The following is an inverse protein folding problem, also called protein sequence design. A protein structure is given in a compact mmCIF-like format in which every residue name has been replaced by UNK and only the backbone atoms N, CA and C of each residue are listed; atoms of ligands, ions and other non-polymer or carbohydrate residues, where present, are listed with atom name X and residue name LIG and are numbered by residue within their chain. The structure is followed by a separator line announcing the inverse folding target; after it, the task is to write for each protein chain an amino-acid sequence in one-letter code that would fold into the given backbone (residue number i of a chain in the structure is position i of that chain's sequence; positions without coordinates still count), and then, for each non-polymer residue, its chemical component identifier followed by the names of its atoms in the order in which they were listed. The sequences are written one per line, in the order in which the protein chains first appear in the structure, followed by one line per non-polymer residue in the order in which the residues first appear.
data_IF_946959800540
#
_entry.id   IF_946959800540
#
_cell.length_a   1.000
_cell.length_b   1.000
_cell.length_c   1.000
_cell.angle_alpha   90.00
_cell.angle_beta   90.00
_cell.angle_gamma   90.00
#
_symmetry.space_group_name_H-M   'P 1'
#
loop_
_entity.id
_entity.type
_entity.pdbx_description
1 polymer ?
#
# COMPACT_ATOMS: atom_id res chain seq x y z
N UNK A 1 -16.45 24.56 -211.93
CA UNK A 1 -16.27 25.72 -211.08
C UNK A 1 -17.28 25.79 -210.59
N UNK A 2 -18.60 25.83 -210.37
CA UNK A 2 -19.41 25.65 -209.51
C UNK A 2 -19.57 25.07 -208.60
N UNK A 3 -19.96 23.45 -209.07
CA UNK A 3 -20.00 22.21 -208.78
C UNK A 3 -18.74 21.89 -207.80
N UNK A 4 -17.67 22.07 -208.15
CA UNK A 4 -16.55 21.97 -207.44
C UNK A 4 -16.26 22.55 -205.49
N UNK A 5 -16.96 24.21 -205.94
CA UNK A 5 -17.14 24.41 -204.66
C UNK A 5 -18.10 23.75 -204.04
N UNK A 6 -19.62 23.59 -204.60
CA UNK A 6 -20.29 22.68 -203.72
C UNK A 6 -20.12 21.48 -203.35
N UNK A 7 -19.04 20.89 -203.67
CA UNK A 7 -18.52 19.59 -203.04
C UNK A 7 -17.25 20.01 -202.02
N UNK A 8 -16.94 21.30 -202.62
CA UNK A 8 -16.11 21.91 -201.11
C UNK A 8 -17.01 22.49 -199.95
N UNK A 9 -17.91 22.98 -199.82
CA UNK A 9 -19.14 23.45 -199.27
C UNK A 9 -19.11 22.13 -198.51
N UNK A 10 -19.71 21.25 -199.24
CA UNK A 10 -20.40 20.22 -198.70
C UNK A 10 -19.13 18.72 -198.08
N UNK A 11 -18.33 18.80 -198.22
CA UNK A 11 -16.91 17.93 -197.74
C UNK A 11 -16.96 18.92 -196.45
N UNK A 12 -16.59 20.42 -196.50
CA UNK A 12 -16.67 21.09 -195.19
C UNK A 12 -17.65 20.69 -193.73
N UNK A 13 -19.00 20.74 -194.40
CA UNK A 13 -20.19 20.95 -193.59
C UNK A 13 -20.04 19.13 -193.11
N UNK A 14 -20.00 18.11 -194.26
CA UNK A 14 -20.20 16.93 -193.54
C UNK A 14 -18.67 16.75 -192.62
N UNK A 15 -17.40 17.17 -193.29
CA UNK A 15 -16.12 17.30 -191.72
C UNK A 15 -16.68 17.57 -190.54
N UNK A 16 -17.81 18.91 -190.56
CA UNK A 16 -18.26 19.53 -189.16
C UNK A 16 -19.35 18.76 -188.72
N UNK A 17 -19.84 18.25 -189.23
CA UNK A 17 -20.77 16.96 -188.90
C UNK A 17 -20.12 15.66 -187.91
N UNK A 18 -19.16 15.43 -188.80
CA UNK A 18 -18.80 14.07 -188.21
C UNK A 18 -17.65 14.90 -186.87
N UNK A 19 -17.78 15.97 -186.58
CA UNK A 19 -16.78 16.72 -185.77
C UNK A 19 -17.75 16.81 -184.50
N UNK A 20 -18.80 17.47 -184.47
CA UNK A 20 -20.00 17.56 -183.67
C UNK A 20 -20.68 15.93 -183.59
N UNK A 21 -20.54 15.00 -184.10
CA UNK A 21 -20.94 13.80 -183.90
C UNK A 21 -19.95 13.40 -182.83
N UNK A 22 -18.66 13.30 -183.24
CA UNK A 22 -17.49 13.15 -182.23
C UNK A 22 -17.52 13.93 -180.85
N UNK A 23 -17.96 15.00 -181.19
CA UNK A 23 -17.82 15.50 -180.14
C UNK A 23 -19.23 15.32 -178.80
N UNK A 24 -20.31 15.24 -179.49
CA UNK A 24 -21.27 14.33 -179.04
C UNK A 24 -21.19 13.22 -177.94
N UNK A 25 -20.16 12.24 -178.64
CA UNK A 25 -19.96 10.99 -177.76
C UNK A 25 -19.10 11.65 -177.19
N UNK A 26 -18.36 12.37 -176.86
CA UNK A 26 -17.20 12.77 -175.62
C UNK A 26 -18.22 13.13 -174.83
N UNK A 27 -19.42 14.35 -175.41
CA UNK A 27 -20.32 14.90 -174.10
C UNK A 27 -20.88 13.54 -173.68
N UNK A 28 -21.45 12.67 -174.21
CA UNK A 28 -22.19 11.84 -174.11
C UNK A 28 -21.39 10.81 -172.89
N UNK A 29 -20.57 10.48 -172.86
CA UNK A 29 -19.02 9.78 -172.23
C UNK A 29 -19.43 10.28 -171.27
N UNK A 30 -19.02 11.62 -170.77
CA UNK A 30 -18.65 12.48 -169.80
C UNK A 30 -19.58 12.60 -168.86
N UNK A 31 -20.80 12.79 -169.57
CA UNK A 31 -21.65 12.79 -168.90
C UNK A 31 -22.58 11.27 -168.25
N UNK A 32 -22.20 10.64 -168.75
CA UNK A 32 -22.16 9.33 -168.03
C UNK A 32 -21.06 8.59 -166.85
N UNK A 33 -20.14 9.36 -166.83
CA UNK A 33 -18.70 9.81 -165.97
C UNK A 33 -19.60 10.17 -165.28
N UNK A 34 -19.61 12.07 -165.43
CA UNK A 34 -20.46 12.49 -164.01
C UNK A 34 -21.44 11.84 -163.19
N UNK A 35 -22.37 11.18 -164.32
CA UNK A 35 -23.77 10.56 -163.34
C UNK A 35 -22.98 9.27 -162.61
N UNK A 36 -21.99 8.69 -163.16
CA UNK A 36 -21.05 7.71 -162.21
C UNK A 36 -20.58 8.03 -160.82
N UNK A 37 -19.90 9.33 -161.31
CA UNK A 37 -19.67 10.20 -159.93
C UNK A 37 -20.59 10.81 -159.25
N UNK A 38 -21.66 11.14 -159.60
CA UNK A 38 -22.82 12.05 -158.64
C UNK A 38 -23.82 10.25 -157.47
N UNK A 39 -23.28 8.83 -158.50
CA UNK A 39 -23.98 7.94 -157.57
C UNK A 39 -23.28 7.46 -156.48
N UNK A 40 -21.95 7.98 -156.57
CA UNK A 40 -20.87 6.95 -155.95
C UNK A 40 -20.65 8.05 -154.52
N UNK A 41 -20.89 9.51 -154.96
CA UNK A 41 -20.84 10.39 -153.92
C UNK A 41 -21.88 10.41 -153.24
N UNK A 42 -23.26 10.27 -153.75
CA UNK A 42 -24.57 9.94 -153.06
C UNK A 42 -24.09 8.59 -152.07
N UNK A 43 -23.85 7.33 -152.25
CA UNK A 43 -23.46 6.75 -151.43
C UNK A 43 -22.45 6.86 -150.71
N UNK A 44 -21.32 7.20 -150.97
CA UNK A 44 -20.33 7.82 -149.74
C UNK A 44 -20.84 9.11 -148.48
N UNK A 45 -21.80 9.73 -149.12
CA UNK A 45 -23.25 10.27 -148.11
C UNK A 45 -23.89 10.05 -147.36
N UNK A 46 -24.46 9.27 -147.50
CA UNK A 46 -25.22 8.09 -147.30
C UNK A 46 -24.64 7.18 -146.09
N UNK A 47 -23.15 6.63 -146.37
CA UNK A 47 -22.35 5.44 -145.28
C UNK A 47 -21.90 6.75 -144.34
N UNK A 48 -21.69 7.99 -145.01
CA UNK A 48 -21.24 8.87 -143.55
C UNK A 48 -21.97 9.30 -142.74
N UNK A 49 -23.38 9.45 -143.08
CA UNK A 49 -24.51 9.84 -142.69
C UNK A 49 -24.81 8.59 -141.86
N UNK A 50 -24.67 7.36 -142.02
CA UNK A 50 -24.79 6.66 -141.01
C UNK A 50 -23.94 6.40 -139.82
N UNK A 51 -22.68 6.46 -140.31
CA UNK A 51 -21.68 7.00 -139.16
C UNK A 51 -21.65 7.64 -138.06
N UNK A 52 -22.36 9.04 -138.98
CA UNK A 52 -22.71 10.20 -137.71
C UNK A 52 -23.66 9.61 -136.65
N UNK A 53 -24.75 8.94 -137.14
CA UNK A 53 -25.51 8.40 -136.43
C UNK A 53 -25.40 7.54 -135.66
N UNK A 54 -23.89 6.88 -135.89
CA UNK A 54 -23.98 5.42 -135.17
C UNK A 54 -22.56 6.52 -133.67
N UNK A 55 -22.39 7.24 -133.94
CA UNK A 55 -21.00 8.60 -133.30
C UNK A 55 -21.93 9.02 -132.47
N UNK A 56 -23.25 9.55 -133.02
CA UNK A 56 -24.48 10.43 -131.95
C UNK A 56 -24.47 9.56 -130.78
N UNK A 57 -25.14 8.09 -131.50
CA UNK A 57 -25.84 7.05 -130.32
C UNK A 57 -24.40 7.00 -129.53
N UNK A 58 -23.25 6.76 -129.45
CA UNK A 58 -21.88 6.10 -128.68
C UNK A 58 -22.19 7.86 -127.79
N UNK A 59 -21.81 8.92 -128.17
CA UNK A 59 -21.97 10.08 -127.29
C UNK A 59 -22.46 9.95 -126.56
N UNK A 60 -24.03 9.73 -126.84
CA UNK A 60 -25.61 9.83 -125.68
C UNK A 60 -25.14 8.32 -124.97
N UNK A 61 -24.69 7.22 -124.89
CA UNK A 61 -24.53 6.26 -124.07
C UNK A 61 -23.29 6.62 -122.94
N UNK A 62 -22.21 7.58 -123.95
CA UNK A 62 -21.25 7.93 -122.66
C UNK A 62 -21.51 8.86 -121.79
N UNK A 63 -22.51 10.01 -122.30
CA UNK A 63 -22.61 10.82 -121.73
C UNK A 63 -23.82 10.30 -120.07
N UNK A 64 -24.52 9.37 -120.77
CA UNK A 64 -25.69 8.53 -119.40
C UNK A 64 -24.31 7.95 -119.01
N UNK A 65 -23.25 7.10 -119.45
CA UNK A 65 -22.43 6.74 -118.42
C UNK A 65 -21.38 7.15 -117.42
N UNK A 66 -21.53 8.13 -118.23
CA UNK A 66 -20.67 9.64 -117.08
C UNK A 66 -21.98 10.50 -115.97
N UNK A 67 -22.67 10.25 -116.11
CA UNK A 67 -23.87 10.80 -115.32
C UNK A 67 -23.84 9.77 -114.18
N UNK A 68 -24.35 8.46 -114.37
CA UNK A 68 -24.02 7.27 -113.21
C UNK A 68 -22.74 7.15 -112.60
N UNK A 69 -21.66 7.17 -113.23
CA UNK A 69 -20.24 7.24 -112.43
C UNK A 69 -19.91 8.45 -111.42
N UNK A 70 -20.40 9.62 -111.88
CA UNK A 70 -20.83 10.59 -111.27
C UNK A 70 -21.64 10.31 -110.27
N UNK A 71 -22.81 9.97 -109.93
CA UNK A 71 -23.84 9.84 -109.08
C UNK A 71 -23.10 8.97 -108.14
N UNK A 72 -22.47 7.90 -108.71
CA UNK A 72 -21.69 6.53 -107.73
C UNK A 72 -20.96 7.29 -106.73
N UNK A 73 -19.81 7.76 -107.61
CA UNK A 73 -18.47 8.87 -107.37
C UNK A 73 -19.25 9.15 -105.56
N UNK A 74 -20.55 10.77 -105.69
CA UNK A 74 -21.11 11.52 -104.97
C UNK A 74 -21.39 10.36 -103.85
N UNK A 75 -22.16 9.29 -104.09
CA UNK A 75 -22.59 7.97 -103.26
C UNK A 75 -21.39 7.17 -102.31
N UNK A 76 -20.53 7.40 -102.98
CA UNK A 76 -19.40 6.79 -102.15
C UNK A 76 -18.35 7.74 -101.40
N UNK A 77 -18.38 8.73 -101.63
CA UNK A 77 -18.05 9.95 -101.12
C UNK A 77 -18.42 10.40 -99.85
N UNK A 78 -19.95 10.10 -99.66
CA UNK A 78 -20.98 10.21 -99.01
C UNK A 78 -21.15 9.16 -97.90
N UNK A 79 -21.03 8.01 -98.46
CA UNK A 79 -20.80 6.85 -97.77
C UNK A 79 -19.56 6.74 -96.83
N UNK A 80 -18.27 7.39 -97.52
CA UNK A 80 -16.96 7.39 -96.48
C UNK A 80 -17.02 8.68 -95.37
N UNK A 81 -17.46 9.43 -95.59
CA UNK A 81 -17.73 10.74 -95.26
C UNK A 81 -18.66 10.22 -93.46
N UNK A 82 -19.56 9.26 -93.76
CA UNK A 82 -20.45 8.51 -92.76
C UNK A 82 -19.03 7.89 -91.84
N UNK A 83 -19.04 7.05 -92.63
CA UNK A 83 -17.54 5.55 -92.01
C UNK A 83 -16.74 7.12 -91.02
N UNK A 84 -16.16 7.56 -91.55
CA UNK A 84 -15.13 8.59 -90.84
C UNK A 84 -16.02 9.70 -89.96
N UNK A 85 -16.65 9.73 -89.82
CA UNK A 85 -17.56 10.00 -88.35
C UNK A 85 -17.59 8.77 -87.11
N UNK A 86 -18.18 7.61 -87.91
CA UNK A 86 -18.49 6.77 -87.01
C UNK A 86 -17.13 6.29 -86.32
N UNK A 87 -15.98 6.19 -87.44
CA UNK A 87 -14.57 6.21 -86.55
C UNK A 87 -14.11 6.94 -85.58
N UNK A 88 -14.53 7.80 -85.51
CA UNK A 88 -14.23 9.08 -84.76
C UNK A 88 -14.93 9.03 -83.21
N UNK A 89 -16.10 8.93 -83.63
CA UNK A 89 -16.83 8.42 -82.28
C UNK A 89 -16.60 7.83 -81.50
N UNK A 90 -16.74 6.07 -82.51
CA UNK A 90 -15.68 4.35 -81.83
C UNK A 90 -14.69 5.41 -81.56
N UNK A 91 -13.81 6.17 -82.01
CA UNK A 91 -12.76 6.39 -81.10
C UNK A 91 -12.62 7.19 -79.69
N UNK A 92 -13.16 8.53 -79.78
CA UNK A 92 -13.72 9.37 -79.02
C UNK A 92 -14.33 8.07 -77.44
N UNK A 93 -15.56 7.41 -77.55
CA UNK A 93 -15.63 6.35 -76.79
C UNK A 93 -14.47 5.31 -76.28
N UNK A 94 -13.74 4.80 -77.07
CA UNK A 94 -12.80 4.22 -76.81
C UNK A 94 -12.05 4.98 -75.58
N UNK A 95 -11.19 6.56 -76.08
CA UNK A 95 -10.98 6.92 -74.89
C UNK A 95 -11.63 7.62 -73.93
N UNK A 96 -12.56 7.25 -73.56
CA UNK A 96 -13.57 7.72 -72.68
C UNK A 96 -13.49 6.40 -71.82
N UNK A 97 -13.68 5.09 -72.32
CA UNK A 97 -13.46 4.08 -71.68
C UNK A 97 -12.52 3.70 -71.08
N UNK A 98 -11.70 4.10 -71.61
CA UNK A 98 -9.67 4.10 -70.95
C UNK A 98 -9.71 4.72 -69.45
N UNK A 99 -10.04 5.92 -69.78
CA UNK A 99 -10.43 7.27 -68.77
C UNK A 99 -11.22 6.33 -67.49
N UNK A 100 -12.55 5.93 -67.81
CA UNK A 100 -12.83 5.07 -66.85
C UNK A 100 -12.19 4.13 -65.90
N UNK A 101 -11.48 3.69 -67.08
CA UNK A 101 -11.09 2.61 -66.76
C UNK A 101 -9.63 2.39 -65.80
N UNK A 102 -9.00 3.47 -66.01
CA UNK A 102 -8.06 4.14 -65.03
C UNK A 102 -8.82 4.54 -63.79
N UNK A 103 -9.73 4.89 -63.67
CA UNK A 103 -10.61 5.47 -62.50
C UNK A 103 -10.39 4.22 -61.64
N UNK A 104 -11.50 3.32 -62.17
CA UNK A 104 -11.86 2.24 -61.87
C UNK A 104 -10.95 1.58 -61.09
N UNK A 105 -9.59 1.69 -61.68
CA UNK A 105 -8.61 0.78 -60.83
C UNK A 105 -7.88 1.50 -59.70
N UNK A 106 -8.04 2.62 -59.84
CA UNK A 106 -7.39 3.55 -58.61
C UNK A 106 -8.55 3.42 -57.37
N UNK A 107 -9.68 3.33 -57.63
CA UNK A 107 -11.20 2.96 -56.73
C UNK A 107 -10.83 1.89 -55.82
N UNK A 108 -10.44 0.64 -56.87
CA UNK A 108 -10.14 -0.21 -56.61
C UNK A 108 -9.12 -0.23 -55.34
N UNK A 109 -7.74 0.20 -55.83
CA UNK A 109 -6.84 0.49 -55.34
C UNK A 109 -6.55 0.76 -53.63
N UNK A 110 -7.91 1.78 -53.62
CA UNK A 110 -7.88 2.70 -52.77
C UNK A 110 -9.00 2.12 -51.95
N UNK A 111 -9.74 1.30 -52.06
CA UNK A 111 -10.74 0.40 -51.61
C UNK A 111 -10.66 -1.11 -50.65
N UNK A 112 -9.32 -1.38 -51.55
CA UNK A 112 -8.63 -2.73 -51.46
C UNK A 112 -7.54 -2.03 -49.61
N UNK A 113 -7.03 -0.94 -49.92
CA UNK A 113 -6.21 -0.19 -48.73
C UNK A 113 -6.79 -0.25 -47.53
N UNK A 114 -8.31 0.38 -47.89
CA UNK A 114 -9.08 1.03 -46.73
C UNK A 114 -9.98 -0.56 -46.10
N UNK A 115 -10.07 -1.63 -46.58
CA UNK A 115 -10.02 -2.49 -46.15
C UNK A 115 -9.07 -3.47 -45.37
N UNK A 116 -7.84 -3.73 -45.30
CA UNK A 116 -6.55 -3.77 -45.33
C UNK A 116 -6.19 -3.40 -43.99
N UNK A 117 -6.57 -1.80 -43.68
CA UNK A 117 -6.89 -1.04 -42.65
C UNK A 117 -8.15 -1.27 -41.58
N UNK A 118 -9.01 -1.85 -41.94
CA UNK A 118 -10.39 -2.20 -41.16
C UNK A 118 -9.71 -3.34 -40.78
N UNK A 119 -9.47 -4.12 -41.12
CA UNK A 119 -9.01 -5.44 -40.93
C UNK A 119 -8.31 -5.06 -40.01
N UNK A 120 -7.04 -4.54 -39.99
CA UNK A 120 -6.18 -4.10 -38.81
C UNK A 120 -6.61 -3.55 -36.99
N UNK A 121 -7.54 -2.59 -37.76
CA UNK A 121 -8.01 -2.06 -36.61
C UNK A 121 -9.31 -3.38 -36.02
N UNK A 122 -9.96 -4.16 -36.82
CA UNK A 122 -10.78 -4.88 -36.26
C UNK A 122 -9.96 -6.34 -35.26
N UNK A 123 -8.60 -6.43 -35.73
CA UNK A 123 -7.85 -7.43 -34.72
C UNK A 123 -7.16 -6.50 -34.13
N UNK A 124 -7.36 -5.18 -33.86
CA UNK A 124 -6.36 -4.58 -32.53
C UNK A 124 -7.77 -4.63 -31.84
N UNK A 125 -9.47 -4.15 -32.01
CA UNK A 125 -10.26 -4.36 -30.85
C UNK A 125 -10.55 -5.98 -30.34
N UNK A 126 -10.39 -6.54 -31.31
CA UNK A 126 -10.55 -8.06 -30.46
C UNK A 126 -9.74 -8.42 -29.50
N UNK A 127 -8.41 -7.63 -30.14
CA UNK A 127 -6.84 -8.19 -28.75
C UNK A 127 -7.22 -7.09 -27.61
N UNK A 128 -7.93 -6.15 -27.75
CA UNK A 128 -8.37 -5.12 -26.43
C UNK A 128 -9.58 -5.76 -25.81
N UNK A 129 -10.62 -5.99 -26.64
CA UNK A 129 -11.58 -6.79 -26.19
C UNK A 129 -11.31 -8.20 -25.12
N UNK A 130 -10.35 -9.12 -25.68
CA UNK A 130 -9.55 -9.88 -25.03
C UNK A 130 -9.45 -9.68 -23.80
N UNK A 131 -8.18 -8.76 -23.59
CA UNK A 131 -7.72 -7.92 -22.18
C UNK A 131 -8.34 -7.44 -21.51
N UNK A 132 -9.51 -7.08 -21.63
CA UNK A 132 -10.51 -6.29 -20.86
C UNK A 132 -11.47 -7.29 -20.35
N UNK A 133 -12.07 -8.82 -20.94
CA UNK A 133 -12.22 -10.22 -20.35
C UNK A 133 -11.49 -9.83 -19.21
N UNK A 134 -10.15 -10.33 -19.42
CA UNK A 134 -9.60 -10.98 -18.18
C UNK A 134 -9.50 -10.48 -17.12
N UNK A 135 -9.99 -8.60 -17.47
CA UNK A 135 -9.31 -7.96 -16.36
C UNK A 135 -10.34 -8.15 -15.69
N UNK A 136 -11.78 -8.27 -16.35
CA UNK A 136 -12.83 -7.90 -15.42
C UNK A 136 -13.11 -9.49 -14.74
N UNK A 137 -12.69 -10.45 -15.27
CA UNK A 137 -12.34 -12.02 -14.57
C UNK A 137 -11.84 -12.06 -13.59
N UNK A 138 -10.62 -11.05 -13.36
CA UNK A 138 -9.20 -10.45 -12.36
C UNK A 138 -10.30 -10.06 -11.49
N UNK A 139 -11.16 -8.85 -11.36
CA UNK A 139 -11.58 -8.11 -10.94
C UNK A 139 -12.68 -8.64 -9.96
N UNK A 140 -13.57 -9.74 -10.81
CA UNK A 140 -14.37 -10.33 -10.10
C UNK A 140 -13.59 -11.54 -8.90
N UNK A 141 -12.43 -11.88 -9.27
CA UNK A 141 -12.20 -12.80 -8.35
C UNK A 141 -11.64 -12.13 -7.28
N UNK A 142 -10.81 -10.82 -7.17
CA UNK A 142 -10.73 -10.27 -6.10
C UNK A 142 -12.40 -9.58 -5.21
N UNK A 143 -13.14 -9.30 -5.90
CA UNK A 143 -14.08 -9.26 -5.24
C UNK A 143 -14.60 -10.10 -4.98
N UNK A 144 -14.64 -11.73 -4.98
CA UNK A 144 -15.04 -12.54 -4.15
C UNK A 144 -14.59 -12.96 -3.27
N UNK A 145 -12.90 -12.90 -2.75
CA UNK A 145 -12.13 -12.74 -2.23
C UNK A 145 -12.20 -11.66 -0.88
N UNK A 146 -12.92 -10.68 -1.55
CA UNK A 146 -12.76 -9.18 -0.55
C UNK A 146 -14.74 -9.33 0.27
N UNK A 147 -15.83 -9.98 -0.34
CA UNK A 147 -16.73 -10.76 0.18
C UNK A 147 -16.17 -11.59 1.20
N UNK A 148 -15.49 -12.64 1.16
CA UNK A 148 -15.02 -13.65 2.13
C UNK A 148 -14.45 -12.64 3.20
N UNK A 149 -13.93 -12.49 3.19
CA UNK A 149 -12.84 -11.56 4.09
C UNK A 149 -14.01 -10.81 4.97
N UNK A 150 -14.77 -9.83 4.28
CA UNK A 150 -15.88 -9.31 5.21
C UNK A 150 -16.54 -9.99 6.18
N UNK A 151 -16.99 -11.10 5.14
CA UNK A 151 -17.79 -12.00 6.12
C UNK A 151 -17.15 -12.60 7.46
N UNK A 152 -15.66 -13.52 7.02
CA UNK A 152 -14.84 -13.67 8.27
C UNK A 152 -14.54 -12.31 9.44
N UNK A 153 -14.28 -11.76 9.06
CA UNK A 153 -14.32 -9.99 9.81
C UNK A 153 -15.71 -9.91 10.57
N UNK A 154 -16.67 -10.28 9.89
CA UNK A 154 -17.67 -9.68 10.11
C UNK A 154 -18.17 -10.85 11.54
N UNK A 155 -17.77 -12.31 11.38
CA UNK A 155 -17.69 -13.52 12.43
C UNK A 155 -16.94 -13.20 13.52
N UNK A 156 -15.74 -12.98 13.50
CA UNK A 156 -14.76 -12.59 14.32
C UNK A 156 -15.36 -11.55 15.07
N UNK A 157 -15.65 -10.41 14.86
CA UNK A 157 -16.86 -9.17 15.58
C UNK A 157 -17.60 -9.84 16.39
N UNK A 158 -18.74 -10.58 15.90
CA UNK A 158 -19.66 -11.22 16.99
C UNK A 158 -19.23 -12.40 17.72
N UNK A 159 -17.87 -12.80 17.53
CA UNK A 159 -16.90 -13.88 18.52
C UNK A 159 -16.89 -12.89 19.80
N UNK A 160 -16.14 -11.45 19.50
CA UNK A 160 -15.57 -10.30 20.35
C UNK A 160 -16.39 -9.95 21.10
N UNK A 161 -17.70 -9.48 20.49
CA UNK A 161 -18.77 -9.01 21.35
C UNK A 161 -19.21 -9.91 22.09
N UNK A 162 -18.97 -11.26 21.83
CA UNK A 162 -19.77 -12.13 23.09
C UNK A 162 -18.68 -12.46 24.01
N UNK A 163 -17.24 -12.09 24.07
CA UNK A 163 -16.44 -12.78 24.65
C UNK A 163 -16.72 -11.46 25.64
N UNK A 164 -16.73 -9.99 25.05
CA UNK A 164 -16.59 -9.07 26.11
C UNK A 164 -17.43 -8.70 27.27
N UNK A 165 -19.00 -9.70 26.56
CA UNK A 165 -20.36 -10.09 27.89
C UNK A 165 -19.51 -10.58 28.31
N UNK A 166 -18.41 -12.35 27.96
CA UNK A 166 -18.39 -12.48 29.27
C UNK A 166 -17.36 -12.00 30.19
N UNK A 167 -16.39 -11.35 29.76
CA UNK A 167 -16.18 -10.47 30.44
C UNK A 167 -16.42 -9.80 31.77
N UNK A 168 -17.51 -8.92 31.11
CA UNK A 168 -18.56 -8.13 31.98
C UNK A 168 -19.12 -9.03 33.27
N UNK A 169 -19.75 -10.20 33.31
CA UNK A 169 -20.11 -11.20 33.88
C UNK A 169 -18.86 -11.61 34.89
N UNK A 170 -18.01 -12.17 34.47
CA UNK A 170 -16.98 -12.54 35.53
C UNK A 170 -16.28 -11.08 36.38
N UNK A 171 -16.27 -9.90 35.65
CA UNK A 171 -16.25 -8.86 36.47
C UNK A 171 -16.83 -8.59 37.53
N UNK A 172 -18.53 -8.77 37.47
CA UNK A 172 -19.62 -8.70 38.38
C UNK A 172 -19.25 -9.83 39.63
N UNK A 173 -18.75 -11.17 39.24
CA UNK A 173 -18.56 -12.05 39.87
C UNK A 173 -17.33 -12.16 40.89
N UNK A 174 -16.29 -11.34 40.37
CA UNK A 174 -14.88 -10.99 41.29
C UNK A 174 -15.19 -10.24 41.74
N UNK A 175 -15.98 -9.07 41.74
CA UNK A 175 -16.94 -7.60 42.45
C UNK A 175 -17.26 -8.58 44.17
N UNK A 176 -18.54 -9.34 43.46
CA UNK A 176 -19.37 -9.95 44.07
C UNK A 176 -18.14 -10.94 45.23
N UNK A 177 -17.49 -11.57 44.82
CA UNK A 177 -16.35 -12.83 45.81
C UNK A 177 -15.54 -11.70 46.15
N UNK A 178 -15.03 -10.72 46.14
CA UNK A 178 -14.58 -9.67 46.62
C UNK A 178 -15.48 -8.62 47.80
N UNK A 179 -16.91 -8.67 47.80
CA UNK A 179 -17.91 -7.97 49.03
C UNK A 179 -17.33 -8.91 50.18
N UNK A 180 -18.06 -10.76 49.80
CA UNK A 180 -17.93 -11.92 50.32
C UNK A 180 -16.43 -12.10 51.36
N UNK A 181 -15.24 -11.61 50.46
CA UNK A 181 -14.01 -11.95 51.64
C UNK A 181 -14.37 -10.45 52.70
N UNK A 182 -14.72 -9.26 52.36
CA UNK A 182 -14.45 -8.09 53.30
C UNK A 182 -15.55 -8.47 54.47
N UNK A 183 -17.18 -8.82 54.07
CA UNK A 183 -17.45 -9.45 55.03
C UNK A 183 -17.24 -10.34 55.95
N UNK A 184 -16.34 -11.39 55.54
CA UNK A 184 -15.69 -12.48 56.35
C UNK A 184 -14.58 -12.32 57.17
N UNK A 185 -13.90 -11.14 56.46
CA UNK A 185 -12.49 -10.12 57.33
C UNK A 185 -13.39 -9.51 58.25
N UNK A 186 -14.47 -9.41 58.17
CA UNK A 186 -15.34 -8.19 59.43
C UNK A 186 -15.93 -9.09 60.50
N UNK A 187 -15.96 -10.21 59.87
CA UNK A 187 -16.56 -11.32 60.85
C UNK A 187 -15.17 -12.05 61.58
N UNK A 188 -14.52 -11.99 61.05
CA UNK A 188 -13.18 -13.19 61.83
C UNK A 188 -12.32 -11.97 62.68
N UNK A 189 -12.57 -10.62 62.34
CA UNK A 189 -11.51 -9.88 63.33
C UNK A 189 -11.98 -9.83 64.65
N UNK A 190 -13.54 -10.06 64.86
CA UNK A 190 -13.65 -10.20 66.66
C UNK A 190 -13.45 -11.42 67.10
N UNK A 191 -13.09 -12.21 66.65
CA UNK A 191 -13.35 -13.54 66.87
C UNK A 191 -11.36 -14.27 67.05
N UNK A 192 -10.90 -13.13 66.44
CA UNK A 192 -9.21 -13.49 66.49
C UNK A 192 -8.89 -12.18 68.07
N UNK A 193 -9.37 -10.95 67.94
CA UNK A 193 -9.42 -10.52 69.37
C UNK A 193 -10.37 -11.18 70.81
N UNK A 194 -10.56 -11.63 70.43
CA UNK A 194 -11.50 -12.22 71.88
C UNK A 194 -10.61 -13.46 72.31
N UNK A 195 -9.31 -13.80 71.99
CA UNK A 195 -8.68 -15.46 72.19
C UNK A 195 -7.34 -14.41 72.89
N UNK A 196 -7.68 -14.33 74.44
CA UNK A 196 -6.79 -13.89 75.40
C UNK A 196 -4.94 -12.98 74.64
N UNK A 197 -5.93 -11.99 74.25
CA UNK A 197 -4.94 -11.38 73.24
C UNK A 197 -4.08 -9.80 74.45
N UNK A 198 -2.93 -10.16 74.50
CA UNK A 198 -2.22 -9.35 75.65
C UNK A 198 -2.18 -8.31 74.59
N UNK A 199 -2.45 -7.02 74.64
CA UNK A 199 -2.04 -5.58 74.26
C UNK A 199 -0.95 -5.35 74.89
N UNK A 200 0.41 -6.25 74.95
CA UNK A 200 1.66 -6.31 75.66
C UNK A 200 2.51 -5.11 75.90
N UNK A 201 3.07 -4.45 77.11
CA UNK A 201 3.60 -3.40 77.02
C UNK A 201 5.38 -3.82 76.92
N UNK A 202 5.54 -4.17 76.10
CA UNK A 202 7.12 -4.70 76.45
C UNK A 202 8.01 -5.72 75.38
N UNK A 203 8.11 -5.32 74.08
CA UNK A 203 9.18 -6.00 73.29
C UNK A 203 10.03 -4.58 73.62
N UNK A 204 11.48 -5.08 73.58
CA UNK A 204 12.21 -3.95 73.55
C UNK A 204 13.06 -3.58 72.04
N UNK A 205 12.86 -2.51 72.31
CA UNK A 205 12.61 -2.00 70.82
C UNK A 205 14.35 -1.38 70.36
N UNK A 206 14.83 -2.68 69.30
CA UNK A 206 16.23 -2.32 69.41
C UNK A 206 16.47 -1.42 68.09
N UNK A 207 15.50 -1.03 67.15
CA UNK A 207 15.33 -0.68 65.84
C UNK A 207 15.39 -1.84 64.77
N UNK A 208 15.73 -2.55 65.53
CA UNK A 208 16.04 -3.97 63.83
C UNK A 208 14.93 -4.26 63.26
N UNK A 209 13.37 -3.74 63.33
CA UNK A 209 11.87 -3.52 63.18
C UNK A 209 11.45 -2.52 62.45
N UNK A 210 12.59 -1.46 62.38
CA UNK A 210 12.06 -0.33 61.54
C UNK A 210 12.60 -0.87 59.75
N UNK A 211 11.74 -0.67 58.83
CA UNK A 211 10.01 0.71 59.56
C UNK A 211 8.92 0.13 59.81
N UNK A 212 8.68 -1.48 59.67
CA UNK A 212 7.66 -1.76 59.99
C UNK A 212 6.80 -1.72 61.34
N UNK A 213 8.15 -2.25 62.54
CA UNK A 213 7.58 -1.49 63.90
C UNK A 213 8.99 -0.59 64.35
N UNK A 214 7.93 0.30 64.66
CA UNK A 214 9.20 1.50 65.79
C UNK A 214 8.98 1.35 67.17
N UNK A 215 9.77 2.09 67.88
CA UNK A 215 9.67 1.86 69.13
C UNK A 215 8.73 2.39 69.89
N UNK A 216 7.95 3.01 68.85
CA UNK A 216 6.61 4.11 69.66
C UNK A 216 5.62 3.07 69.47
N UNK A 217 5.43 2.10 68.82
CA UNK A 217 4.47 1.67 68.03
C UNK A 217 3.94 0.24 69.22
N UNK A 218 3.05 0.27 69.17
CA UNK A 218 2.12 -1.24 69.99
C UNK A 218 1.63 -2.10 69.10
N UNK A 219 1.79 -3.23 69.81
CA UNK A 219 1.35 -4.83 69.27
C UNK A 219 0.12 -5.23 69.33
N UNK A 220 -0.96 -6.24 69.28
CA UNK A 220 -1.25 -7.12 69.66
C UNK A 220 -0.78 -8.29 69.30
N UNK A 221 -0.45 -8.71 70.29
CA UNK A 221 0.08 -10.15 70.18
C UNK A 221 -0.70 -11.35 70.52
N UNK A 222 -0.76 -12.70 69.49
CA UNK A 222 -1.97 -13.88 70.31
C UNK A 222 -0.47 -14.62 70.78
N UNK A 223 -0.41 -15.13 71.98
CA UNK A 223 0.46 -16.36 73.15
C UNK A 223 -0.02 -17.10 72.86
N UNK A 224 -1.22 -17.75 72.64
CA UNK A 224 -1.75 -18.80 72.55
C UNK A 224 -1.99 -19.04 71.33
N UNK A 225 -1.53 -19.72 70.18
CA UNK A 225 -1.55 -20.24 69.00
C UNK A 225 -1.44 -21.66 68.40
N UNK A 226 -1.54 -22.28 67.14
CA UNK A 226 -1.15 -23.33 67.03
C UNK A 226 0.18 -22.72 65.83
N UNK A 227 1.22 -23.40 65.89
CA UNK A 227 2.36 -22.93 64.81
C UNK A 227 2.27 -22.97 63.48
N UNK A 228 1.73 -23.84 63.14
CA UNK A 228 1.04 -23.37 61.77
C UNK A 228 -0.11 -22.23 61.27
N UNK A 229 -0.31 -21.24 62.63
CA UNK A 229 -0.69 -20.27 61.91
C UNK A 229 0.05 -19.35 61.75
N UNK A 230 1.56 -19.54 61.87
CA UNK A 230 2.24 -18.77 62.09
C UNK A 230 3.15 -18.52 60.45
N UNK A 231 3.08 -17.48 59.33
CA UNK A 231 3.07 -17.83 58.19
C UNK A 231 4.69 -17.41 57.43
N UNK A 232 5.17 -17.59 56.83
CA UNK A 232 6.02 -16.75 56.40
C UNK A 232 5.50 -15.05 55.80
N UNK A 233 6.71 -14.35 56.77
CA UNK A 233 6.15 -12.86 56.93
C UNK A 233 5.36 -12.46 57.96
N UNK A 234 5.14 -13.38 58.67
CA UNK A 234 4.67 -12.95 60.17
C UNK A 234 5.86 -12.07 61.16
N UNK A 235 5.15 -11.58 62.06
CA UNK A 235 6.11 -11.33 63.13
C UNK A 235 5.89 -11.80 64.34
N UNK A 236 6.92 -12.51 65.16
CA UNK A 236 6.95 -12.99 66.46
C UNK A 236 7.79 -12.36 66.90
N UNK A 237 7.17 -12.49 68.24
CA UNK A 237 8.08 -11.94 69.56
C UNK A 237 8.57 -13.78 70.17
N UNK A 238 10.23 -13.62 70.54
CA UNK A 238 10.79 -14.97 70.97
C UNK A 238 11.96 -15.08 71.95
N UNK A 239 12.16 -15.51 72.27
CA UNK A 239 14.00 -15.53 73.36
C UNK A 239 14.59 -15.70 72.05
N UNK A 240 15.68 -15.46 72.18
CA UNK A 240 17.14 -16.36 71.03
C UNK A 240 18.11 -16.94 72.21
N UNK A 241 17.39 -17.99 72.46
CA UNK A 241 18.00 -19.31 73.47
C UNK A 241 19.19 -19.32 72.38
N UNK A 242 19.28 -19.46 71.19
CA UNK A 242 20.30 -19.52 70.01
C UNK A 242 21.94 -19.00 70.36
N UNK A 243 22.12 -17.87 71.04
CA UNK A 243 23.24 -17.02 70.48
C UNK A 243 23.70 -17.54 71.54
N UNK A 244 25.22 -18.79 71.43
CA UNK A 244 25.79 -19.07 72.46
C UNK A 244 26.56 -18.34 73.18
N UNK A 245 26.73 -16.54 72.33
CA UNK A 245 28.09 -15.92 72.81
C UNK A 245 27.64 -15.02 74.26
N UNK A 246 25.85 -14.93 74.52
CA UNK A 246 25.13 -14.40 74.94
C UNK A 246 24.81 -14.76 76.49
N UNK A 247 25.05 -15.72 77.38
CA UNK A 247 25.15 -16.50 78.25
C UNK A 247 24.17 -15.49 79.39
N UNK A 248 24.35 -13.82 79.39
CA UNK A 248 24.21 -13.34 80.33
C UNK A 248 23.06 -12.12 80.12
N UNK A 249 22.51 -12.48 78.90
CA UNK A 249 20.97 -11.85 78.67
C UNK A 249 19.80 -12.51 79.09
N UNK A 250 19.41 -12.53 80.56
CA UNK A 250 18.34 -12.13 80.65
C UNK A 250 16.91 -11.91 80.46
N UNK A 251 15.95 -12.41 79.70
CA UNK A 251 14.66 -12.17 79.65
C UNK A 251 14.36 -10.93 78.45
N UNK A 252 15.16 -11.06 77.88
CA UNK A 252 14.91 -9.78 76.74
C UNK A 252 14.44 -10.44 75.30
N UNK A 253 13.10 -10.05 75.54
CA UNK A 253 11.92 -10.94 74.13
C UNK A 253 12.57 -10.01 72.75
N UNK A 254 12.56 -10.56 71.67
CA UNK A 254 13.21 -9.64 70.47
C UNK A 254 11.75 -10.73 69.52
N UNK A 255 11.21 -8.95 68.75
CA UNK A 255 10.28 -9.37 67.40
C UNK A 255 10.71 -9.16 66.50
N UNK A 256 10.49 -9.98 65.27
CA UNK A 256 11.74 -10.62 64.04
C UNK A 256 10.32 -10.87 62.81
N UNK A 257 10.33 -10.48 62.02
CA UNK A 257 9.94 -10.81 60.68
C UNK A 257 10.25 -12.41 60.14
N UNK A 258 9.95 -13.99 60.73
CA UNK A 258 9.61 -15.16 60.35
C UNK A 258 9.91 -15.37 58.67
N UNK A 259 10.86 -15.44 57.74
CA UNK A 259 11.63 -15.41 56.63
C UNK A 259 11.53 -17.06 56.07
N UNK A 260 11.47 -17.43 56.97
CA UNK A 260 11.60 -18.97 56.53
C UNK A 260 10.88 -19.98 57.50
N UNK A 261 10.22 -21.32 57.39
CA UNK A 261 9.75 -22.36 58.17
C UNK A 261 10.21 -23.75 57.86
N UNK A 262 10.45 -24.49 58.86
CA UNK A 262 10.70 -25.67 58.88
C UNK A 262 9.86 -26.65 59.81
N UNK A 263 9.64 -27.63 59.35
CA UNK A 263 9.14 -28.90 60.39
C UNK A 263 10.11 -30.02 60.42
N UNK A 264 10.69 -30.15 61.77
CA UNK A 264 11.89 -31.14 61.80
C UNK A 264 11.49 -31.66 63.46
N UNK A 265 11.83 -33.36 63.33
CA UNK A 265 11.61 -33.91 64.81
C UNK A 265 10.01 -33.50 65.88
N UNK A 266 9.16 -33.29 64.81
CA UNK A 266 7.72 -33.07 64.93
C UNK A 266 7.56 -31.31 65.90
N UNK A 267 8.92 -30.79 65.79
CA UNK A 267 8.77 -29.34 66.15
C UNK A 267 8.85 -28.74 64.79
N UNK A 268 8.14 -27.38 64.95
CA UNK A 268 8.09 -26.19 64.22
C UNK A 268 8.84 -25.00 64.59
N UNK A 269 9.88 -24.98 63.62
CA UNK A 269 11.45 -23.55 63.32
C UNK A 269 10.83 -22.82 62.83
N UNK A 270 11.46 -21.10 63.33
CA UNK A 270 11.05 -19.77 62.27
C UNK A 270 12.35 -19.47 62.60
N UNK A 271 12.78 -19.44 61.21
CA UNK A 271 13.74 -18.49 60.72
C UNK A 271 13.33 -16.71 61.00
N UNK A 272 13.71 -16.03 61.65
CA UNK A 272 13.59 -14.67 61.95
C UNK A 272 15.22 -13.85 61.05
N UNK A 273 14.22 -12.72 60.98
CA UNK A 273 14.41 -11.12 60.46
C UNK A 273 13.96 -9.95 60.61
N UNK A 274 15.14 -9.17 61.18
CA UNK A 274 14.66 -7.96 61.59
C UNK A 274 14.20 -7.49 60.14
N UNK A 275 13.21 -6.00 60.06
CA UNK A 275 13.23 -5.35 59.01
C UNK A 275 14.17 -5.00 58.48
N UNK A 276 14.66 -3.80 59.55
CA UNK A 276 15.92 -3.19 59.62
C UNK A 276 17.12 -3.66 59.27
N UNK A 277 17.50 -5.53 59.54
CA UNK A 277 18.53 -5.96 59.58
C UNK A 277 18.70 -6.07 58.31
N UNK A 278 20.10 -6.28 57.61
CA UNK A 278 20.27 -6.84 56.32
C UNK A 278 20.63 -8.62 56.12
N UNK A 279 21.40 -8.98 57.61
CA UNK A 279 21.48 -10.76 58.09
C UNK A 279 20.36 -11.10 58.62
N UNK A 280 20.35 -12.30 58.56
CA UNK A 280 18.90 -12.99 59.25
C UNK A 280 19.57 -13.12 60.63
N UNK A 281 18.92 -13.42 61.71
CA UNK A 281 19.93 -13.76 63.15
C UNK A 281 20.57 -15.28 63.66
N UNK A 282 20.59 -15.98 62.19
CA UNK A 282 21.46 -16.88 62.16
C UNK A 282 20.99 -18.31 62.88
N UNK A 283 19.45 -18.54 63.31
CA UNK A 283 19.36 -19.53 64.29
C UNK A 283 17.77 -19.49 63.91
N UNK A 284 17.27 -20.92 64.05
CA UNK A 284 16.37 -22.04 64.01
C UNK A 284 15.66 -21.46 65.54
N UNK A 285 14.68 -20.90 65.38
CA UNK A 285 13.90 -20.62 66.65
C UNK A 285 12.98 -21.80 66.60
N UNK A 286 13.03 -22.74 67.64
CA UNK A 286 12.09 -23.88 67.76
C UNK A 286 10.79 -23.06 68.65
N UNK A 287 9.13 -23.40 67.77
CA UNK A 287 7.60 -23.23 68.37
C UNK A 287 8.57 -22.36 70.09
N UNK A 288 8.64 -23.65 71.00
CA UNK A 288 8.33 -23.58 72.23
C UNK A 288 9.15 -22.33 72.97
N UNK A 289 10.00 -21.50 71.82
CA UNK A 289 10.60 -20.17 72.26
C UNK A 289 10.26 -19.10 71.99
N UNK A 290 9.06 -19.29 70.91
CA UNK A 290 8.05 -17.86 70.67
C UNK A 290 6.94 -17.51 71.35
N UNK A 291 6.98 -16.53 71.88
CA UNK A 291 5.99 -16.29 73.08
C UNK A 291 5.16 -15.52 72.14
N UNK A 292 4.71 -15.33 71.37
CA UNK A 292 3.64 -14.44 70.93
C UNK A 292 4.13 -14.40 68.79
N UNK A 293 2.87 -14.05 68.06
CA UNK A 293 2.89 -13.54 66.52
C UNK A 293 2.36 -12.24 66.90
N UNK A 294 2.62 -11.19 66.03
CA UNK A 294 1.81 -10.01 66.13
C UNK A 294 0.40 -10.24 64.55
N UNK A 295 -0.52 -9.56 65.30
CA UNK A 295 -1.63 -10.01 64.45
C UNK A 295 -2.71 -8.24 64.24
N UNK A 296 -2.20 -6.99 64.80
CA UNK A 296 -2.35 -5.42 64.74
C UNK A 296 -1.12 -5.19 64.85
N UNK A 297 -0.89 -4.11 64.10
CA UNK A 297 0.01 -2.78 64.59
C UNK A 297 -0.69 -1.92 64.65
N UNK A 298 -0.52 -0.97 65.81
CA UNK A 298 -0.54 0.28 66.10
C UNK A 298 0.33 1.58 66.15
N UNK A 299 0.74 2.07 65.35
CA UNK A 299 1.54 2.96 64.71
C UNK A 299 1.41 4.20 66.04
N UNK A 300 2.85 4.44 66.69
CA UNK A 300 2.68 5.95 67.49
C UNK A 300 2.02 5.98 68.62
N UNK A 301 1.69 4.80 69.31
CA UNK A 301 0.83 4.54 70.50
C UNK A 301 1.22 4.32 71.58
N UNK A 302 2.33 4.30 71.77
CA UNK A 302 3.19 4.74 72.99
C UNK A 302 4.71 5.81 72.92
N UNK A 303 4.90 6.32 74.06
CA UNK A 303 4.69 6.06 75.50
C UNK A 303 2.89 7.01 75.09
N UNK A 304 1.95 6.58 76.57
CA UNK A 304 0.84 7.49 76.50
C UNK A 304 0.69 8.66 76.98
N UNK A 305 2.05 8.92 77.23
CA UNK A 305 2.74 10.21 77.59
C UNK A 305 2.65 10.92 76.51
N UNK A 306 2.30 11.91 75.99
CA UNK A 306 2.39 12.84 74.52
C UNK A 306 3.56 13.65 74.61
N UNK A 307 3.83 13.78 76.00
CA UNK A 307 4.89 14.73 75.90
C UNK A 307 6.59 13.73 76.13
N UNK A 308 6.56 12.38 76.57
CA UNK A 308 7.53 11.80 76.42
C UNK A 308 7.71 10.85 74.67
N UNK A 309 6.24 10.93 74.22
CA UNK A 309 6.69 10.57 73.07
C UNK A 309 7.28 11.62 71.95
N UNK A 310 6.86 12.55 72.25
CA UNK A 310 7.48 13.88 71.61
C UNK A 310 9.26 13.92 71.73
N UNK A 311 9.44 13.46 73.10
CA UNK A 311 11.15 13.57 73.48
C UNK A 311 11.62 12.43 72.98
N UNK A 312 11.00 11.18 73.00
CA UNK A 312 11.37 10.18 71.74
C UNK A 312 11.77 10.42 70.32
N UNK A 313 11.02 10.70 70.02
CA UNK A 313 10.61 11.25 68.47
C UNK A 313 11.45 12.07 67.91
N UNK A 314 11.94 12.94 68.69
CA UNK A 314 12.85 13.80 68.48
C UNK A 314 14.63 13.79 68.82
N UNK A 315 14.51 12.70 69.72
CA UNK A 315 15.65 12.16 70.02
C UNK A 315 16.02 10.89 68.95
N UNK A 316 14.98 10.67 68.08
CA UNK A 316 15.36 9.59 67.12
C UNK A 316 15.75 10.38 66.21
N UNK A 317 14.75 11.26 65.72
CA UNK A 317 14.87 12.09 64.44
C UNK A 317 16.77 12.66 64.54
N UNK A 318 16.82 13.09 65.53
CA UNK A 318 18.28 13.62 65.40
C UNK A 318 19.24 12.65 65.34
N UNK A 319 18.74 11.63 66.17
CA UNK A 319 20.11 10.02 65.90
C UNK A 319 19.96 9.81 64.65
N UNK A 320 18.85 9.95 63.87
CA UNK A 320 18.91 9.26 62.44
C UNK A 320 20.11 10.41 61.45
N UNK A 321 19.55 11.37 61.76
CA UNK A 321 19.43 12.51 60.65
C UNK A 321 21.65 12.55 61.38
N UNK A 322 22.05 12.46 62.33
CA UNK A 322 23.49 12.27 62.55
C UNK A 322 24.24 11.42 62.09
N UNK A 323 23.91 10.21 62.25
CA UNK A 323 23.86 8.91 62.07
C UNK A 323 24.53 9.04 60.77
N UNK A 324 23.22 9.25 59.70
CA UNK A 324 22.85 9.23 58.76
C UNK A 324 24.31 10.29 57.57
N UNK A 325 24.65 11.27 57.98
CA UNK A 325 25.47 12.39 58.00
C UNK A 325 26.94 11.28 58.21
N UNK A 326 27.35 10.84 59.49
CA UNK A 326 28.50 10.24 59.68
C UNK A 326 28.96 9.11 58.96
N UNK A 327 27.79 8.26 58.06
CA UNK A 327 27.80 7.36 56.87
C UNK A 327 28.02 7.78 55.62
N UNK A 328 27.30 9.09 55.32
CA UNK A 328 27.68 10.09 54.13
C UNK A 328 29.05 9.94 54.45
N UNK A 329 29.04 11.02 55.34
CA UNK A 329 30.40 11.05 55.31
C UNK A 329 31.23 10.17 55.51
N UNK A 330 31.55 8.97 56.18
CA UNK A 330 32.54 7.84 55.80
C UNK A 330 32.68 7.03 54.44
N UNK A 331 31.36 7.21 53.93
CA UNK A 331 31.25 6.25 52.77
C UNK A 331 31.96 7.24 51.55
N UNK A 332 31.89 8.64 52.12
CA UNK A 332 32.05 10.05 50.96
C UNK A 332 33.95 9.56 50.96
N UNK A 333 34.61 9.33 51.87
CA UNK A 333 35.87 9.26 51.84
C UNK A 333 36.46 7.88 52.27
N UNK A 334 36.19 7.30 52.25
CA UNK A 334 36.05 5.42 52.57
C UNK A 334 36.08 4.39 51.08
N UNK A 335 34.63 4.98 50.60
CA UNK A 335 34.16 4.24 49.62
C UNK A 335 33.49 3.03 50.06
N UNK A 336 33.12 3.27 51.20
CA UNK A 336 32.24 1.73 51.47
C UNK A 336 31.90 1.91 53.01
N UNK A 337 30.71 1.65 53.52
CA UNK A 337 29.78 1.82 54.60
C UNK A 337 30.83 1.82 55.84
N UNK A 338 30.88 1.93 57.19
CA UNK A 338 31.71 2.03 58.34
C UNK A 338 31.16 0.53 58.87
N UNK A 339 30.14 -0.08 58.48
CA UNK A 339 30.07 -1.37 59.24
C UNK A 339 30.83 -2.78 58.21
N UNK A 340 31.05 -2.62 57.15
CA UNK A 340 32.01 -3.30 56.27
C UNK A 340 33.31 -3.75 56.73
N UNK A 341 33.66 -3.44 58.11
CA UNK A 341 34.79 -4.37 58.59
C UNK A 341 36.42 -3.79 57.79
N UNK A 342 35.80 -3.07 57.26
CA UNK A 342 37.34 -2.78 56.11
C UNK A 342 38.23 -1.32 56.78
N UNK A 343 39.31 -1.25 56.75
CA UNK A 343 40.02 -0.54 57.13
C UNK A 343 40.46 0.70 56.45
N UNK A 344 39.70 2.24 56.86
CA UNK A 344 39.85 3.45 55.91
C UNK A 344 41.22 4.33 56.42
N UNK A 345 41.54 4.69 55.36
CA UNK A 345 43.26 5.81 55.66
C UNK A 345 42.34 6.81 55.05
N UNK A 346 42.02 7.80 56.04
CA UNK A 346 41.85 9.41 55.86
C UNK A 346 42.65 10.29 56.18
N UNK A 347 42.96 11.16 55.09
CA UNK A 347 43.67 12.59 55.36
C UNK A 347 43.25 13.41 57.47
N UNK A 348 44.31 14.47 57.74
CA UNK A 348 43.95 14.57 58.61
C UNK A 348 42.42 15.58 58.71
N UNK A 349 42.14 15.97 57.85
CA UNK A 349 40.86 16.92 57.64
C UNK A 349 39.39 15.98 57.35
N UNK A 350 39.51 14.87 56.56
CA UNK A 350 38.59 13.67 56.99
C UNK A 350 38.82 13.17 58.37
N UNK A 351 39.82 12.47 58.87
CA UNK A 351 40.05 12.48 59.81
C UNK A 351 38.91 12.83 60.84
N UNK A 352 39.42 13.94 61.35
CA UNK A 352 38.92 15.26 61.86
C UNK A 352 37.22 15.34 61.93
N UNK A 353 36.43 15.46 60.73
CA UNK A 353 35.61 15.87 60.39
C UNK A 353 34.68 14.47 60.61
N UNK A 354 35.26 13.19 59.85
CA UNK A 354 34.51 11.66 60.26
C UNK A 354 34.49 11.52 61.85
N UNK A 355 35.41 11.80 62.68
CA UNK A 355 35.85 11.61 63.92
C UNK A 355 34.62 12.50 64.82
N UNK A 356 34.28 14.18 64.54
CA UNK A 356 33.11 14.62 65.08
C UNK A 356 32.21 13.83 64.72
N UNK A 357 31.68 14.25 63.58
CA UNK A 357 30.29 12.70 63.21
C UNK A 357 30.17 12.01 63.91
N UNK A 358 31.30 10.68 64.49
CA UNK A 358 30.86 9.92 65.04
C UNK A 358 30.60 10.33 66.54
N UNK A 359 31.84 11.26 67.04
CA UNK A 359 31.07 11.59 68.28
C UNK A 359 29.80 12.19 68.59
N UNK A 360 28.98 12.92 67.55
CA UNK A 360 27.93 13.76 67.39
C UNK A 360 27.34 12.51 67.20
N UNK A 361 27.18 11.29 66.32
CA UNK A 361 26.56 9.79 66.39
C UNK A 361 26.20 9.17 67.61
N UNK A 362 27.40 9.12 68.61
CA UNK A 362 27.67 8.25 70.04
C UNK A 362 26.22 9.00 70.76
N UNK A 363 27.08 10.39 70.79
CA UNK A 363 26.07 11.36 72.05
C UNK A 363 24.63 10.87 71.71
N UNK A 364 24.09 11.67 70.03
CA UNK A 364 22.89 11.36 70.02
C UNK A 364 21.89 10.01 70.23
N UNK A 365 22.80 8.72 70.13
CA UNK A 365 22.54 7.15 70.77
C UNK A 365 22.29 7.66 72.06
N UNK A 366 23.13 7.75 72.68
CA UNK A 366 22.85 8.30 74.06
C UNK A 366 22.05 8.78 74.65
N UNK A 367 21.73 9.67 74.38
CA UNK A 367 20.08 10.45 74.09
C UNK A 367 19.03 9.73 73.88
N UNK A 368 19.15 9.33 72.78
CA UNK A 368 18.01 8.76 72.13
C UNK A 368 17.52 7.23 73.19
N UNK A 369 18.76 6.10 73.33
CA UNK A 369 18.72 5.12 74.49
C UNK A 369 17.80 5.53 75.59
N UNK A 370 18.86 7.06 76.25
CA UNK A 370 18.15 7.68 77.31
C UNK A 370 16.31 7.52 77.41
N UNK A 371 16.32 8.90 76.56
CA UNK A 371 14.79 8.47 76.05
C UNK A 371 13.79 7.63 76.33
N UNK A 372 14.16 6.59 75.14
CA UNK A 372 13.61 5.19 75.11
C UNK A 372 13.80 4.43 76.36
N UNK A 373 15.17 4.25 77.05
CA UNK A 373 14.61 3.64 78.24
C UNK A 373 13.95 4.08 79.68
N UNK A 374 13.70 5.56 79.13
CA UNK A 374 12.56 6.07 80.11
C UNK A 374 11.42 6.08 79.72
N UNK A 375 11.02 5.76 78.44
CA UNK A 375 9.86 5.48 77.65
C UNK A 375 9.12 4.02 78.11
N UNK A 376 10.29 3.10 78.06
CA UNK A 376 9.94 1.74 78.30
C UNK A 376 9.86 1.67 80.24
N UNK A 377 10.49 2.34 80.78
CA UNK A 377 10.52 2.85 82.29
C UNK A 377 9.00 2.95 82.93
N UNK A 378 8.36 4.14 81.71
CA UNK A 378 7.35 5.17 82.16
C UNK A 378 6.29 3.84 82.35
N UNK A 379 6.17 3.18 82.52
CA UNK A 379 4.58 2.29 82.92
C UNK A 379 3.38 3.03 83.52
N UNK A 380 3.69 4.68 83.93
CA UNK A 380 2.69 5.07 84.73
C UNK A 380 2.81 6.72 84.22
N UNK A 381 1.79 7.19 83.86
CA UNK A 381 1.24 8.04 83.13
C UNK A 381 1.61 9.33 84.42
N UNK A 382 2.64 10.40 84.06
CA UNK A 382 2.96 11.46 84.64
C UNK A 382 4.01 11.81 85.97
N UNK A 383 5.15 10.35 85.54
CA UNK A 383 6.40 10.50 86.04
C UNK A 383 7.29 10.45 85.62
N UNK A 384 8.45 11.42 84.85
CA UNK A 384 9.00 11.90 84.66
C UNK A 384 10.35 11.47 85.69
N UNK A 385 11.23 10.78 85.11
CA UNK A 385 12.66 11.18 86.49
C UNK A 385 13.43 12.07 85.97
N UNK A 386 13.36 12.84 87.52
CA UNK A 386 13.63 14.15 87.66
C UNK A 386 15.28 13.91 86.75
N UNK A 387 16.05 12.76 86.56
CA UNK A 387 17.20 13.22 85.71
C UNK A 387 16.97 12.93 84.57
N UNK A 388 16.65 13.66 83.66
CA UNK A 388 16.31 14.62 83.06
C UNK A 388 17.98 13.78 81.53
N UNK A 389 17.45 13.03 80.57
CA UNK A 389 18.12 12.31 79.81
C UNK A 389 19.11 13.82 78.98
N UNK A 390 19.71 14.88 79.76
CA UNK A 390 19.97 16.06 79.07
C UNK A 390 20.66 15.89 77.97
N UNK A 391 20.73 16.48 76.76
CA UNK A 391 21.60 17.34 75.70
C UNK A 391 22.95 17.40 76.47
N UNK A 392 23.89 16.47 75.96
CA UNK A 392 24.99 17.81 76.72
C UNK A 392 25.85 18.09 74.88
N UNK A 393 24.62 18.48 74.53
CA UNK A 393 24.71 19.21 73.24
C UNK A 393 25.26 20.57 73.11
N UNK A 394 25.45 21.07 73.97
CA UNK A 394 25.87 22.17 74.36
C UNK A 394 27.28 22.67 74.67
N UNK A 395 28.12 23.19 73.85
CA UNK A 395 29.77 23.35 74.44
C UNK A 395 30.38 22.83 74.38
N UNK A 396 30.85 21.97 73.49
CA UNK A 396 32.42 22.74 73.12
C UNK A 396 32.26 21.76 71.72
N UNK A 397 33.56 22.62 70.91
CA UNK A 397 34.02 22.60 68.99
C UNK A 397 33.21 22.36 68.12
N UNK A 398 32.79 23.32 67.64
CA UNK A 398 33.33 23.81 66.15
C UNK A 398 32.28 23.26 64.52
#
# INVERSE_FOLDING_TARGET
MRLDRTNAELKITQASLSSQESLNVVLQSTNEDLRRDIVGLESDIDDLEGEIDGLEDNVTILEVGKARLELTVQGLEAANSELTGERDEAISRGDALFVDKEQLTTDLAVSRNNNERLLETNAGLHSDLSEARAENDNLQASNRELSGDLETARTEYMALQSAVGTVEELQSTADGVRGEIVELEDMLRPLILSWDSRTTGGFFCTGSMEPTLGCLDSVTWITEFEPSMIVEGAVISFNPNCWETHADKDDVNTAHRVIDIKFEDDVYHFWPRGDGNEEDDGCWIPHGNVEGYAVEFFADTRPENAELRLAVLTARDVFREVRDSYDEAYTRYCGFSPYEGRTCYLSGSQYDETTSLWHAQVSALDVYSCWTKVAEQSEWPGHIPEHTCKYQWEADSV
#
